data_IF_452993372826
#
_entry.id   IF_452993372826
#
_cell.length_a   1.000
_cell.length_b   1.000
_cell.length_c   1.000
_cell.angle_alpha   90.00
_cell.angle_beta   90.00
_cell.angle_gamma   90.00
#
_symmetry.space_group_name_H-M   'P 1'
#
loop_
_entity.id
_entity.type
_entity.pdbx_description
1 polymer ?
#
# COMPACT_ATOMS: atom_id res chain seq x y z
N UNK A 1 -4.26 -19.11 -0.56
CA UNK A 1 -4.21 -17.66 -0.18
C UNK A 1 -3.10 -17.41 -0.73
N UNK A 2 -3.09 -15.72 -1.32
CA UNK A 2 -2.14 -15.01 -1.61
C UNK A 2 -1.23 -13.59 -0.87
N UNK A 3 -0.42 -13.86 -0.85
CA UNK A 3 0.27 -12.96 -0.21
C UNK A 3 0.42 -11.62 -0.83
N UNK A 4 0.75 -10.44 -0.67
CA UNK A 4 1.41 -9.48 -1.59
C UNK A 4 2.33 -8.91 -0.67
N UNK A 5 3.19 -8.92 -1.04
CA UNK A 5 4.58 -8.08 -0.69
C UNK A 5 5.06 -6.66 -2.07
N UNK A 6 5.33 -5.74 -1.49
CA UNK A 6 5.55 -4.71 -2.08
C UNK A 6 6.89 -4.15 -1.80
N UNK A 7 7.65 -4.32 -3.84
CA UNK A 7 9.19 -4.76 -3.60
C UNK A 7 9.44 -3.29 -3.49
N UNK A 8 9.67 -2.33 -3.28
CA UNK A 8 9.98 -0.56 -3.33
C UNK A 8 9.07 0.44 -2.48
N UNK A 9 10.12 0.99 -2.04
CA UNK A 9 10.08 2.27 -1.38
C UNK A 9 9.22 3.25 -2.46
N UNK A 10 8.34 3.76 -2.42
CA UNK A 10 7.96 4.90 -3.24
C UNK A 10 8.37 6.43 -3.96
N UNK A 11 8.58 6.71 -4.75
CA UNK A 11 9.49 7.71 -5.07
C UNK A 11 8.03 8.52 -5.52
N UNK A 12 7.88 10.01 -5.74
CA UNK A 12 6.63 11.00 -5.73
C UNK A 12 6.46 10.54 -7.45
N UNK A 13 7.20 10.46 -8.22
CA UNK A 13 7.48 10.09 -9.40
C UNK A 13 6.35 8.58 -10.45
N UNK A 14 6.34 7.70 -9.42
CA UNK A 14 6.14 6.41 -9.84
C UNK A 14 4.66 6.43 -10.33
N UNK A 15 4.49 6.38 -11.62
CA UNK A 15 3.20 6.11 -11.93
C UNK A 15 2.67 4.15 -11.79
N UNK A 16 3.13 3.65 -11.24
CA UNK A 16 2.37 2.49 -10.96
C UNK A 16 3.67 1.70 -9.69
N UNK A 17 2.43 0.86 -8.99
CA UNK A 17 3.16 -0.25 -7.94
C UNK A 17 3.45 -1.40 -8.18
N UNK A 18 4.70 -2.10 -7.98
CA UNK A 18 4.82 -3.07 -7.96
C UNK A 18 4.49 -4.26 -6.90
N UNK A 19 3.92 -5.21 -6.96
CA UNK A 19 4.06 -6.41 -5.64
C UNK A 19 4.00 -7.62 -6.50
N UNK A 20 4.94 -8.44 -5.69
CA UNK A 20 5.37 -9.79 -5.56
C UNK A 20 4.42 -10.57 -4.95
N UNK A 21 3.77 -11.25 -5.96
CA UNK A 21 2.61 -12.18 -5.35
C UNK A 21 3.07 -13.64 -4.87
N UNK A 22 2.80 -14.04 -3.42
CA UNK A 22 3.49 -14.93 -2.81
C UNK A 22 2.12 -16.18 -2.76
N UNK A 23 2.39 -17.80 -2.61
CA UNK A 23 1.40 -18.19 -2.62
C UNK A 23 1.34 -18.71 -1.25
N UNK A 24 0.23 -19.47 -0.36
CA UNK A 24 -0.05 -19.75 0.91
C UNK A 24 1.50 -20.13 1.67
N UNK A 25 2.26 -20.88 0.48
CA UNK A 25 3.27 -21.54 1.49
C UNK A 25 5.08 -20.42 1.24
N UNK A 26 4.42 -19.45 0.90
CA UNK A 26 5.02 -18.03 0.94
C UNK A 26 6.22 -17.81 -0.40
N UNK A 27 5.97 -19.11 -1.21
CA UNK A 27 6.66 -19.22 -2.93
C UNK A 27 6.33 -18.15 -3.79
N UNK A 28 7.31 -17.69 -4.27
CA UNK A 28 6.86 -16.73 -5.44
C UNK A 28 6.29 -17.24 -6.37
N UNK A 29 4.99 -16.62 -6.70
CA UNK A 29 3.63 -16.83 -7.58
C UNK A 29 4.22 -16.03 -9.20
N UNK A 30 3.67 -14.78 -9.05
CA UNK A 30 3.44 -13.54 -10.27
C UNK A 30 4.04 -12.63 -9.89
N UNK A 31 3.93 -11.41 -10.68
CA UNK A 31 3.98 -10.21 -10.28
C UNK A 31 2.73 -9.59 -10.67
N UNK A 32 2.62 -8.19 -10.38
CA UNK A 32 1.51 -7.30 -10.43
C UNK A 32 1.37 -6.13 -9.84
N UNK A 33 1.51 -5.37 -11.07
CA UNK A 33 1.73 -3.43 -11.21
C UNK A 33 -0.13 -2.88 -10.84
N UNK A 34 0.07 -2.30 -10.07
CA UNK A 34 -1.04 -1.26 -10.06
C UNK A 34 -0.68 0.18 -10.34
N UNK A 35 -1.76 0.65 -11.39
CA UNK A 35 -1.45 1.80 -11.30
C UNK A 35 -2.49 3.00 -10.97
N UNK A 36 -1.68 3.70 -10.35
CA UNK A 36 -1.93 4.72 -9.52
C UNK A 36 -0.98 5.93 -9.15
N UNK A 37 -1.28 6.84 -9.20
CA UNK A 37 -0.67 8.30 -8.88
C UNK A 37 0.20 7.96 -7.11
N UNK A 38 1.48 7.92 -6.99
CA UNK A 38 2.68 7.68 -6.38
C UNK A 38 2.98 8.77 -5.55
N UNK A 39 2.17 9.37 -4.22
CA UNK A 39 2.84 9.80 -3.06
C UNK A 39 3.29 9.01 -2.71
N UNK A 40 4.53 9.15 -1.84
CA UNK A 40 5.49 8.60 -1.22
C UNK A 40 5.10 7.62 0.41
N UNK A 41 4.07 7.43 0.14
CA UNK A 41 2.79 6.99 1.11
C UNK A 41 2.73 5.62 1.80
N UNK A 42 2.48 4.65 3.10
CA UNK A 42 1.82 3.46 3.07
C UNK A 42 0.62 3.17 2.86
N UNK A 43 0.24 2.46 1.80
CA UNK A 43 -0.74 2.17 0.69
C UNK A 43 -1.55 0.72 2.18
N UNK A 44 -2.98 0.56 2.26
CA UNK A 44 -3.75 -0.33 2.42
C UNK A 44 -4.35 -0.78 1.25
N UNK A 45 -4.15 -1.85 1.22
CA UNK A 45 -4.75 -2.86 0.10
C UNK A 45 -5.82 -3.37 0.61
N UNK A 46 -7.07 -3.06 0.19
CA UNK A 46 -8.79 -3.88 -0.13
C UNK A 46 -8.85 -4.62 -0.86
N UNK A 47 -8.96 -5.79 -0.71
CA UNK A 47 -9.63 -6.82 -2.21
C UNK A 47 -11.17 -6.73 -1.71
N UNK A 48 -11.82 -6.42 -3.23
CA UNK A 48 -12.95 -6.52 -3.55
C UNK A 48 -13.70 -7.28 -3.72
N UNK A 49 -12.95 -8.03 -4.78
CA UNK A 49 -13.53 -8.86 -5.72
C UNK A 49 -12.95 -8.86 -6.97
N UNK A 50 -13.48 -10.04 -8.45
CA UNK A 50 -13.32 -9.67 -9.61
C UNK A 50 -12.30 -8.44 -10.15
N UNK A 51 -11.45 -8.65 -9.99
CA UNK A 51 -9.96 -8.15 -10.07
C UNK A 51 -9.78 -6.68 -9.29
N UNK A 52 -10.77 -5.98 -8.55
CA UNK A 52 -11.04 -4.92 -8.08
C UNK A 52 -10.48 -4.95 -6.53
N UNK A 53 -9.58 -3.67 -6.53
CA UNK A 53 -8.51 -3.44 -5.03
C UNK A 53 -9.22 -2.26 -4.83
N UNK A 54 -9.62 -1.67 -3.56
CA UNK A 54 -9.14 -0.48 -2.75
C UNK A 54 -7.94 -0.49 -2.59
N UNK A 55 -7.44 1.10 -2.94
CA UNK A 55 -6.30 1.69 -2.22
C UNK A 55 -6.48 2.14 -0.80
N UNK A 56 -6.25 2.42 -0.11
CA UNK A 56 -6.55 3.24 1.61
C UNK A 56 -4.95 4.09 1.67
N UNK A 57 -5.06 5.42 0.76
CA UNK A 57 -4.22 6.45 1.37
C UNK A 57 -4.28 6.98 2.67
N UNK A 58 -3.26 6.15 3.51
CA UNK A 58 -3.12 6.86 5.29
C UNK A 58 -2.71 8.25 5.09
N UNK A 59 -3.07 9.17 6.26
CA UNK A 59 -2.44 10.72 6.58
C UNK A 59 -0.93 9.97 7.48
N UNK A 60 0.02 9.57 6.87
CA UNK A 60 1.37 9.26 7.59
C UNK A 60 2.58 10.02 6.60
N UNK A 61 3.37 10.35 6.61
CA UNK A 61 4.70 10.35 7.53
C UNK A 61 5.88 11.64 8.23
N UNK A 62 5.65 12.31 7.32
CA UNK A 62 6.69 13.88 7.31
C UNK A 62 6.60 14.55 8.80
N UNK A 63 5.49 14.33 8.69
CA UNK A 63 5.10 15.32 10.75
C UNK A 63 4.96 14.53 11.45
N UNK A 64 5.10 12.96 11.41
CA UNK A 64 4.41 11.80 12.81
C UNK A 64 5.85 11.23 13.42
N UNK A 65 7.03 11.07 12.48
CA UNK A 65 8.14 10.67 12.87
C UNK A 65 8.72 11.36 14.00
N UNK A 66 8.57 13.01 14.06
CA UNK A 66 9.27 13.45 15.23
C UNK A 66 8.48 13.30 16.53
N UNK A 67 6.79 13.18 16.33
CA UNK A 67 5.93 13.12 17.46
C UNK A 67 6.31 11.25 17.75
N UNK A 68 6.41 10.31 17.11
CA UNK A 68 6.13 8.69 17.71
C UNK A 68 8.03 8.80 18.55
N UNK A 69 8.88 9.28 17.94
CA UNK A 69 10.47 9.26 18.74
C UNK A 69 9.97 10.05 20.14
N UNK A 70 9.09 11.23 20.33
CA UNK A 70 9.00 11.88 21.67
C UNK A 70 7.50 10.96 22.02
N UNK A 71 6.72 10.40 21.47
CA UNK A 71 5.86 9.72 22.41
C UNK A 71 5.36 8.52 22.18
N UNK A 72 6.61 7.78 22.22
CA UNK A 72 6.29 5.86 21.73
C UNK A 72 5.45 5.18 22.02
N UNK A 73 4.63 5.22 23.38
CA UNK A 73 3.11 4.43 23.10
C UNK A 73 1.88 5.16 22.78
N UNK A 74 1.80 6.10 22.33
CA UNK A 74 0.18 6.64 21.18
C UNK A 74 0.10 6.07 20.07
N UNK A 75 -1.10 5.82 20.08
CA UNK A 75 -1.82 5.03 19.14
C UNK A 75 -2.52 6.13 18.66
N UNK A 76 -2.67 6.47 17.39
CA UNK A 76 -2.91 7.56 16.47
C UNK A 76 -4.09 7.19 15.59
N UNK A 77 -5.65 7.36 15.56
CA UNK A 77 -6.35 6.89 14.76
C UNK A 77 -6.00 7.56 13.42
N UNK A 78 -5.78 6.79 12.33
CA UNK A 78 -5.05 7.40 10.93
C UNK A 78 -6.47 7.98 10.05
N UNK A 79 -6.86 9.01 10.01
CA UNK A 79 -7.37 9.87 9.07
C UNK A 79 -7.09 8.71 7.77
N UNK A 80 -8.29 8.30 7.40
CA UNK A 80 -8.32 7.77 5.38
C UNK A 80 -8.31 9.33 4.55
N UNK A 81 -7.21 9.59 4.03
CA UNK A 81 -7.47 10.50 3.33
C UNK A 81 -8.33 10.44 2.08
N UNK A 82 -7.57 9.07 1.09
CA UNK A 82 -8.12 9.03 -0.10
C UNK A 82 -8.24 7.36 -0.01
N UNK A 83 -9.42 7.42 -1.05
CA UNK A 83 -9.99 5.42 -1.57
C UNK A 83 -9.50 5.74 -3.06
N UNK A 84 -8.37 4.87 -3.41
CA UNK A 84 -8.55 5.16 -5.03
C UNK A 84 -9.02 3.41 -5.46
N UNK A 85 -10.03 3.76 -6.32
CA UNK A 85 -10.03 2.21 -6.96
C UNK A 85 -9.59 1.76 -7.97
N UNK A 86 -8.82 0.82 -8.08
CA UNK A 86 -7.84 0.70 -9.20
C UNK A 86 -8.09 -1.54 -9.27
N UNK A 87 -8.05 -1.51 -11.11
CA UNK A 87 -8.05 -2.87 -11.52
C UNK A 87 -6.82 -3.64 -11.47
N UNK A 88 -6.55 -4.57 -11.22
CA UNK A 88 -5.37 -5.67 -11.36
C UNK A 88 -4.93 -5.68 -12.63
N UNK A 89 -4.36 -5.60 -13.69
CA UNK A 89 -3.82 -5.37 -14.96
C UNK A 89 -3.34 -6.85 -14.72
N UNK A 90 -3.48 -8.00 -15.46
CA UNK A 90 -2.56 -8.90 -15.65
C UNK A 90 -1.85 -8.72 -16.79
#
# INVERSE_FOLDING_TARGET
GEIWVRTGCSDYQDVYRQYDILDSEGQFSHLVNLFYPGTGFKDDLVFLGDGLVAIVKGNSDRLKRGFFLDNPKTSIEEDVVQVILCHMKE
#
